data_IF_949836177912
#
_entry.id   IF_949836177912
#
_cell.length_a   1.000
_cell.length_b   1.000
_cell.length_c   1.000
_cell.angle_alpha   90.00
_cell.angle_beta   90.00
_cell.angle_gamma   90.00
#
_symmetry.space_group_name_H-M   'P 1'
#
loop_
_entity.id
_entity.type
_entity.pdbx_description
1 polymer ?
#
# COMPACT_ATOMS: atom_id res chain seq x y z
N UNK A 1 11.88 -8.66 -46.27
CA UNK A 1 11.14 -7.38 -46.59
C UNK A 1 11.96 -6.52 -48.28
N UNK A 2 12.86 -6.13 -48.06
CA UNK A 2 13.55 -5.29 -49.08
C UNK A 2 13.42 -6.12 -50.54
N UNK A 3 14.01 -7.82 -50.20
CA UNK A 3 14.01 -8.76 -51.76
C UNK A 3 12.58 -9.04 -51.65
N UNK A 4 11.31 -8.56 -50.94
CA UNK A 4 9.95 -8.74 -51.64
C UNK A 4 9.62 -7.39 -52.02
N UNK A 5 9.95 -6.74 -51.45
CA UNK A 5 9.41 -5.09 -52.28
C UNK A 5 10.40 -5.32 -53.80
N UNK A 6 11.55 -5.47 -53.52
CA UNK A 6 12.16 -5.76 -55.04
C UNK A 6 11.43 -6.55 -56.11
N UNK A 7 10.64 -7.35 -55.23
CA UNK A 7 9.84 -8.87 -56.73
C UNK A 7 8.41 -8.25 -56.38
N UNK A 8 7.76 -7.17 -55.95
CA UNK A 8 6.37 -6.43 -55.50
C UNK A 8 6.36 -5.46 -56.04
N UNK A 9 7.38 -4.89 -56.99
CA UNK A 9 7.45 -3.57 -58.32
C UNK A 9 7.14 -4.82 -59.52
N UNK A 10 7.56 -5.34 -60.05
CA UNK A 10 6.80 -6.32 -60.75
C UNK A 10 4.95 -6.52 -60.77
N UNK A 11 4.77 -6.55 -59.96
CA UNK A 11 2.85 -6.85 -60.03
C UNK A 11 2.46 -5.85 -60.70
N UNK A 12 2.04 -6.08 -61.29
CA UNK A 12 1.12 -4.90 -62.26
C UNK A 12 0.08 -4.46 -61.58
N UNK A 13 -0.39 -4.04 -60.04
CA UNK A 13 -1.66 -3.43 -59.62
C UNK A 13 -1.29 -2.40 -59.97
N UNK A 14 -2.64 -1.28 -60.72
CA UNK A 14 -3.23 -0.09 -61.25
C UNK A 14 -2.74 0.59 -59.31
N UNK A 15 -2.13 2.22 -59.51
CA UNK A 15 -2.04 2.98 -58.38
C UNK A 15 -3.98 3.27 -57.89
N UNK A 16 -4.53 3.10 -58.44
CA UNK A 16 -5.89 3.18 -58.35
C UNK A 16 -6.61 1.98 -56.79
N UNK A 17 -6.28 1.05 -57.09
CA UNK A 17 -6.57 -0.29 -56.52
C UNK A 17 -5.23 0.21 -55.37
N UNK A 18 -4.25 0.10 -55.29
CA UNK A 18 -3.56 0.15 -54.03
C UNK A 18 -4.00 1.50 -53.09
N UNK A 19 -4.56 2.32 -53.58
CA UNK A 19 -4.90 3.66 -52.98
C UNK A 19 -6.37 3.03 -52.09
N UNK A 20 -7.12 2.34 -52.71
CA UNK A 20 -8.42 1.97 -52.32
C UNK A 20 -8.31 1.04 -51.25
N UNK A 21 -7.24 -0.06 -51.34
CA UNK A 21 -7.04 -0.99 -50.68
C UNK A 21 -6.36 -0.52 -49.28
N UNK A 22 -5.62 0.41 -49.51
CA UNK A 22 -4.99 1.52 -48.40
C UNK A 22 -6.12 1.68 -47.27
N UNK A 23 -7.00 2.78 -48.33
CA UNK A 23 -8.47 3.30 -47.51
C UNK A 23 -8.68 2.33 -46.95
N UNK A 24 -9.05 1.25 -47.10
CA UNK A 24 -10.14 0.04 -46.42
C UNK A 24 -9.22 -0.45 -45.12
N UNK A 25 -7.83 -0.27 -45.85
CA UNK A 25 -6.56 -1.06 -44.11
C UNK A 25 -6.65 0.14 -42.72
N UNK A 26 -6.70 1.21 -43.56
CA UNK A 26 -6.42 2.26 -42.34
C UNK A 26 -8.26 2.16 -41.81
N UNK A 27 -9.07 2.01 -42.66
CA UNK A 27 -10.60 1.79 -41.98
C UNK A 27 -10.77 0.59 -40.57
N UNK A 28 -10.08 -0.63 -41.20
CA UNK A 28 -10.53 -1.57 -40.32
C UNK A 28 -9.44 -2.24 -39.43
N UNK A 29 -8.07 -1.37 -39.51
CA UNK A 29 -7.04 -1.76 -38.80
C UNK A 29 -5.96 -0.27 -38.64
N UNK A 30 -6.87 0.79 -37.74
CA UNK A 30 -6.17 1.94 -37.88
C UNK A 30 -4.52 2.04 -37.11
N UNK A 31 -4.79 1.63 -35.85
CA UNK A 31 -3.48 1.75 -35.38
C UNK A 31 -2.51 0.48 -36.14
N UNK A 32 -2.63 -0.14 -36.51
CA UNK A 32 -1.80 -1.41 -37.42
C UNK A 32 -1.52 -0.31 -38.35
N UNK A 33 -2.70 0.56 -39.07
CA UNK A 33 -2.12 1.22 -40.30
C UNK A 33 -1.11 2.34 -39.84
N UNK A 34 -1.37 2.99 -39.03
CA UNK A 34 -1.00 4.18 -38.47
C UNK A 34 0.64 3.95 -37.80
N UNK A 35 0.88 2.50 -37.37
CA UNK A 35 2.41 1.92 -37.26
C UNK A 35 3.08 1.56 -38.06
N UNK A 36 2.55 1.49 -39.67
CA UNK A 36 2.93 0.64 -41.01
C UNK A 36 3.34 1.99 -41.54
N UNK A 37 2.27 3.07 -41.16
CA UNK A 37 2.77 4.58 -41.94
C UNK A 37 4.10 5.10 -41.25
N UNK A 38 3.92 5.06 -39.97
CA UNK A 38 5.97 5.57 -39.36
C UNK A 38 6.71 4.94 -39.66
N UNK A 39 6.24 3.34 -39.44
CA UNK A 39 7.54 2.46 -39.83
C UNK A 39 8.23 3.09 -41.64
N UNK A 40 7.24 3.44 -42.27
CA UNK A 40 7.22 3.50 -43.84
C UNK A 40 7.91 4.97 -44.56
N UNK A 41 7.64 5.93 -43.46
CA UNK A 41 8.46 7.17 -43.27
C UNK A 41 9.72 7.12 -43.03
N UNK A 42 10.04 6.37 -42.02
CA UNK A 42 11.64 6.18 -41.70
C UNK A 42 12.81 5.40 -42.81
N UNK A 43 11.85 4.21 -43.18
CA UNK A 43 12.26 3.63 -44.01
C UNK A 43 12.52 4.20 -45.43
N UNK A 44 11.84 5.54 -45.72
CA UNK A 44 11.77 6.05 -47.04
C UNK A 44 12.94 7.34 -47.18
N UNK A 45 13.46 7.41 -45.98
CA UNK A 45 14.84 7.72 -45.66
C UNK A 45 15.88 7.40 -46.47
N UNK A 46 15.88 5.41 -46.03
CA UNK A 46 16.73 4.99 -47.15
C UNK A 46 16.62 4.96 -48.19
N UNK A 47 15.76 4.54 -48.74
CA UNK A 47 14.78 3.49 -49.94
C UNK A 47 14.78 4.43 -50.99
N UNK A 48 14.75 5.85 -50.64
CA UNK A 48 14.41 6.83 -51.86
C UNK A 48 13.20 7.32 -52.43
N UNK A 49 12.00 7.04 -51.75
CA UNK A 49 10.75 7.31 -51.82
C UNK A 49 9.60 6.74 -53.17
N UNK A 50 10.83 5.69 -53.34
CA UNK A 50 9.96 4.79 -54.07
C UNK A 50 8.81 3.64 -53.47
N UNK A 51 6.94 3.59 -53.60
CA UNK A 51 6.52 2.32 -53.05
C UNK A 51 6.20 2.44 -51.83
N UNK A 52 6.50 3.51 -51.22
CA UNK A 52 5.77 3.65 -50.19
C UNK A 52 4.38 3.66 -49.47
N UNK A 53 3.31 3.54 -50.52
CA UNK A 53 1.79 3.08 -50.61
C UNK A 53 2.02 1.90 -50.50
N UNK A 54 2.63 0.75 -51.12
CA UNK A 54 2.69 -0.72 -51.62
C UNK A 54 3.23 -1.05 -49.70
N UNK A 55 4.17 -0.54 -49.60
CA UNK A 55 5.00 -0.95 -48.13
C UNK A 55 4.26 -0.60 -47.10
N UNK A 56 3.46 0.85 -47.08
CA UNK A 56 2.15 0.87 -46.04
C UNK A 56 1.51 -0.32 -45.97
N UNK A 57 1.22 -0.21 -46.81
CA UNK A 57 -0.28 -1.48 -47.27
C UNK A 57 0.20 -2.55 -46.58
N UNK A 58 1.60 -3.22 -47.24
CA UNK A 58 1.81 -4.76 -46.78
C UNK A 58 2.58 -4.70 -45.03
N UNK A 59 3.29 -3.47 -44.63
CA UNK A 59 3.14 -3.22 -43.34
C UNK A 59 2.28 -2.94 -42.10
N UNK A 60 0.79 -2.91 -42.98
CA UNK A 60 -0.75 -2.73 -42.29
C UNK A 60 -0.71 -4.43 -42.11
N UNK A 61 -0.75 -4.95 -43.14
CA UNK A 61 -0.86 -6.72 -43.18
C UNK A 61 -0.31 -7.27 -42.16
N UNK A 62 0.98 -7.07 -42.29
CA UNK A 62 2.12 -7.41 -41.61
C UNK A 62 2.07 -7.69 -39.92
N UNK A 63 1.62 -6.04 -39.08
CA UNK A 63 1.25 -5.72 -38.06
C UNK A 63 0.39 -5.91 -37.65
N UNK A 64 -0.84 -5.95 -38.09
CA UNK A 64 -2.61 -6.09 -37.48
C UNK A 64 -2.65 -7.43 -37.12
N UNK A 65 -1.95 -8.76 -37.14
CA UNK A 65 -1.88 -9.50 -36.04
C UNK A 65 -1.23 -9.67 -34.81
N UNK A 66 -0.34 -8.30 -34.15
CA UNK A 66 0.43 -8.35 -33.29
C UNK A 66 -0.28 -6.73 -32.33
N UNK A 67 -0.65 -6.02 -33.46
CA UNK A 67 -1.13 -4.87 -32.54
C UNK A 67 -2.89 -5.07 -32.54
N UNK A 68 -3.10 -4.80 -31.83
CA UNK A 68 -4.63 -4.79 -30.85
C UNK A 68 -5.24 -3.40 -31.03
N UNK A 69 -6.42 -3.79 -32.05
CA UNK A 69 -7.31 -2.42 -32.34
C UNK A 69 -8.27 -2.32 -31.13
N UNK A 70 -8.82 -3.24 -30.61
CA UNK A 70 -9.57 -3.46 -29.66
C UNK A 70 -9.34 -2.26 -28.44
N UNK A 71 -8.48 -1.66 -28.69
CA UNK A 71 -8.03 -1.13 -26.90
C UNK A 71 -8.46 0.34 -27.50
N UNK A 72 -9.49 1.09 -26.79
CA UNK A 72 -10.06 2.17 -27.43
C UNK A 72 -9.37 3.30 -26.78
N UNK A 73 -8.55 3.63 -25.92
CA UNK A 73 -7.87 4.48 -24.92
C UNK A 73 -6.85 4.80 -26.18
N UNK A 74 -6.03 5.69 -26.37
CA UNK A 74 -4.55 6.39 -26.78
C UNK A 74 -3.83 6.87 -25.82
N UNK A 75 -2.74 6.54 -25.72
CA UNK A 75 -1.68 6.32 -24.71
C UNK A 75 -0.55 7.72 -25.75
N UNK A 76 -0.06 8.16 -24.89
CA UNK A 76 0.99 9.00 -25.24
C UNK A 76 2.41 9.54 -24.15
N UNK A 77 3.59 9.37 -24.54
CA UNK A 77 4.49 9.71 -23.94
C UNK A 77 5.37 11.22 -24.14
N UNK A 78 5.22 11.80 -23.60
CA UNK A 78 6.27 13.05 -23.59
C UNK A 78 7.40 13.11 -22.60
N UNK A 79 8.99 13.38 -22.62
CA UNK A 79 9.84 13.19 -22.12
C UNK A 79 10.79 14.43 -22.76
N UNK A 80 11.14 15.19 -21.82
CA UNK A 80 12.59 15.65 -22.00
C UNK A 80 13.70 14.54 -22.02
N UNK A 81 15.05 15.17 -22.75
CA UNK A 81 15.89 14.25 -23.33
C UNK A 81 15.53 13.63 -25.04
N UNK A 82 16.51 13.13 -25.64
CA UNK A 82 16.51 12.38 -27.09
C UNK A 82 15.92 11.10 -26.95
N UNK A 83 15.88 10.23 -26.17
CA UNK A 83 15.79 8.89 -26.76
C UNK A 83 14.79 8.25 -24.76
N UNK A 84 14.18 9.35 -24.06
CA UNK A 84 13.42 9.35 -22.88
C UNK A 84 12.23 8.04 -22.98
N UNK A 85 11.46 9.42 -24.09
CA UNK A 85 10.20 9.16 -24.10
C UNK A 85 9.93 7.63 -24.72
N UNK A 86 10.74 7.67 -26.11
CA UNK A 86 11.06 6.25 -26.58
C UNK A 86 11.51 5.21 -26.00
N UNK A 87 12.35 5.30 -25.09
CA UNK A 87 12.59 4.18 -24.91
C UNK A 87 11.83 3.31 -23.63
N UNK A 88 11.11 4.41 -23.09
CA UNK A 88 10.13 4.05 -21.82
C UNK A 88 9.18 3.33 -22.78
N UNK A 89 8.56 3.70 -24.16
CA UNK A 89 7.47 3.73 -24.86
C UNK A 89 7.81 2.04 -25.36
N UNK A 90 9.26 2.09 -25.61
CA UNK A 90 9.64 0.80 -26.10
C UNK A 90 9.66 -0.60 -25.21
N UNK A 91 10.27 -0.50 -23.83
CA UNK A 91 9.85 -1.15 -22.93
C UNK A 91 8.12 -1.83 -22.37
N UNK A 92 7.43 -0.34 -22.38
CA UNK A 92 5.55 -0.88 -22.16
C UNK A 92 4.98 -1.78 -23.09
N UNK A 93 5.35 -0.89 -24.54
CA UNK A 93 4.88 -1.80 -25.80
C UNK A 93 4.81 -3.32 -26.03
N UNK A 94 6.80 -3.42 -25.60
CA UNK A 94 6.99 -4.68 -25.63
C UNK A 94 6.38 -5.52 -24.43
N UNK A 95 6.61 -5.09 -23.37
CA UNK A 95 5.54 -5.75 -22.61
C UNK A 95 3.76 -6.00 -22.12
N UNK A 96 3.80 -4.95 -23.04
CA UNK A 96 1.87 -4.83 -22.68
C UNK A 96 1.52 -5.67 -24.28
N UNK A 97 2.44 -6.47 -24.94
CA UNK A 97 2.63 -6.93 -26.40
C UNK A 97 1.98 -6.17 -27.54
N UNK A 98 1.61 -5.09 -27.39
CA UNK A 98 1.00 -4.55 -28.78
C UNK A 98 1.64 -2.80 -28.29
N UNK A 99 1.11 -1.97 -29.63
CA UNK A 99 1.10 -0.64 -29.64
C UNK A 99 0.27 -0.39 -28.60
N UNK A 100 0.37 0.19 -27.51
CA UNK A 100 -0.36 1.25 -26.43
C UNK A 100 0.35 2.23 -26.54
N UNK A 101 1.54 2.74 -26.40
CA UNK A 101 2.03 4.21 -26.56
C UNK A 101 2.47 4.36 -27.92
N UNK A 102 2.14 5.99 -27.92
CA UNK A 102 3.38 6.81 -28.80
C UNK A 102 4.16 7.87 -28.16
N UNK A 103 5.06 8.04 -28.34
CA UNK A 103 6.09 8.83 -28.02
C UNK A 103 7.27 9.82 -28.83
N UNK A 104 7.12 10.78 -27.61
CA UNK A 104 7.67 12.09 -28.64
C UNK A 104 8.54 12.33 -27.54
N UNK A 105 9.54 12.56 -27.73
CA UNK A 105 11.36 12.86 -27.03
C UNK A 105 11.26 14.71 -27.41
N UNK A 106 11.76 15.14 -26.02
CA UNK A 106 12.34 16.79 -26.32
C UNK A 106 13.36 16.85 -25.81
N UNK A 107 14.43 16.87 -26.89
CA UNK A 107 15.43 17.36 -26.60
C UNK A 107 15.42 18.74 -26.16
N UNK A 108 16.46 19.19 -25.11
CA UNK A 108 16.83 20.12 -24.40
C UNK A 108 16.81 21.53 -25.31
N UNK A 109 17.31 21.10 -26.23
CA UNK A 109 17.52 22.04 -27.68
C UNK A 109 16.33 22.44 -28.14
N UNK A 110 15.35 21.85 -28.45
CA UNK A 110 13.77 21.94 -28.68
C UNK A 110 12.88 22.97 -28.60
N UNK A 111 12.50 23.51 -29.23
CA UNK A 111 11.12 24.92 -28.54
C UNK A 111 9.98 23.94 -28.43
N UNK A 112 9.37 24.54 -27.18
CA UNK A 112 7.92 23.57 -26.61
C UNK A 112 6.89 23.96 -27.86
N UNK A 113 7.15 24.66 -28.49
CA UNK A 113 6.36 24.91 -30.03
C UNK A 113 5.82 24.00 -30.87
N UNK A 114 7.91 23.37 -30.82
CA UNK A 114 7.75 22.36 -31.73
C UNK A 114 6.82 21.17 -31.61
N UNK A 115 7.00 20.97 -30.35
CA UNK A 115 6.56 19.52 -29.18
C UNK A 115 4.96 19.81 -29.80
N UNK A 116 4.50 21.27 -29.44
CA UNK A 116 2.99 21.55 -29.38
C UNK A 116 3.00 20.84 -30.82
N UNK A 117 3.51 21.22 -32.10
CA UNK A 117 3.04 20.82 -33.11
C UNK A 117 2.88 19.46 -33.20
N UNK A 118 4.37 18.96 -32.87
CA UNK A 118 4.57 17.62 -32.96
C UNK A 118 3.21 16.55 -32.55
N UNK A 119 2.65 16.90 -30.95
CA UNK A 119 1.30 16.52 -30.28
C UNK A 119 0.03 16.64 -31.34
N UNK A 120 0.37 17.68 -31.62
CA UNK A 120 -1.33 18.26 -32.75
C UNK A 120 -0.83 17.31 -34.09
N UNK A 121 0.01 17.53 -34.58
CA UNK A 121 -0.32 16.06 -35.57
C UNK A 121 -0.72 14.74 -34.89
N UNK A 122 0.27 14.65 -34.31
CA UNK A 122 -0.58 13.31 -33.87
C UNK A 122 -2.04 13.14 -33.47
N UNK A 123 -2.37 13.74 -33.01
CA UNK A 123 -3.71 13.85 -32.68
C UNK A 123 -5.14 14.15 -33.87
N UNK A 124 -4.63 14.75 -34.81
CA UNK A 124 -5.29 15.12 -35.69
C UNK A 124 -5.33 13.55 -36.88
N UNK A 125 -4.59 12.75 -36.44
CA UNK A 125 -4.18 11.24 -37.02
C UNK A 125 -5.12 10.15 -36.28
N UNK A 126 -5.62 10.52 -34.86
CA UNK A 126 -6.14 9.98 -34.07
C UNK A 126 -7.71 9.70 -33.88
N UNK A 127 -8.85 8.86 -33.62
CA UNK A 127 -9.63 8.98 -33.02
C UNK A 127 -9.50 9.50 -31.40
N UNK A 128 -10.01 10.08 -30.66
CA UNK A 128 -9.29 10.59 -29.62
C UNK A 128 -10.47 10.19 -28.50
N UNK A 129 -11.97 10.12 -28.91
CA UNK A 129 -13.02 10.45 -28.45
C UNK A 129 -13.27 9.57 -27.23
N UNK A 130 -12.60 7.96 -26.70
CA UNK A 130 -12.68 7.78 -25.72
C UNK A 130 -11.65 7.64 -24.62
N UNK A 131 -10.54 8.64 -25.08
CA UNK A 131 -10.11 9.68 -24.22
C UNK A 131 -8.94 9.29 -24.64
N UNK A 132 -8.12 10.36 -24.04
CA UNK A 132 -6.11 10.55 -24.20
C UNK A 132 -5.60 10.45 -23.08
N UNK A 133 -4.55 9.36 -22.38
CA UNK A 133 -3.40 9.40 -21.69
C UNK A 133 -2.21 9.82 -21.56
N UNK A 134 -1.89 10.70 -21.09
CA UNK A 134 -0.60 11.71 -21.82
C UNK A 134 0.00 11.20 -20.20
N UNK A 135 1.33 10.60 -20.54
CA UNK A 135 2.14 10.46 -19.71
C UNK A 135 3.46 11.38 -19.88
N UNK A 136 3.94 12.43 -18.81
CA UNK A 136 5.20 13.25 -18.57
C UNK A 136 6.23 13.08 -17.54
N UNK A 137 7.40 13.71 -18.10
CA UNK A 137 8.49 13.72 -16.57
C UNK A 137 8.58 14.35 -15.74
N UNK A 138 8.61 15.73 -16.09
CA UNK A 138 8.48 16.80 -15.22
C UNK A 138 7.37 18.09 -15.42
N UNK A 139 6.75 18.23 -14.12
CA UNK A 139 5.51 19.26 -14.52
C UNK A 139 5.28 20.77 -14.74
N UNK A 140 6.07 21.06 -15.86
CA UNK A 140 6.61 22.21 -16.57
C UNK A 140 5.67 22.08 -17.59
N UNK A 141 5.07 20.89 -18.58
CA UNK A 141 4.01 20.94 -19.80
C UNK A 141 2.91 21.79 -19.07
N UNK A 142 2.72 22.35 -18.21
CA UNK A 142 1.15 23.26 -18.28
C UNK A 142 1.09 23.42 -19.66
N UNK A 143 1.68 24.31 -20.18
CA UNK A 143 1.06 24.89 -21.45
C UNK A 143 1.21 24.17 -22.66
N UNK A 144 1.96 23.16 -22.70
CA UNK A 144 1.33 21.93 -23.51
C UNK A 144 -0.27 20.91 -23.55
N UNK A 145 -0.23 20.92 -22.32
CA UNK A 145 -2.14 20.65 -22.05
C UNK A 145 -2.93 21.39 -22.24
N UNK A 146 -2.63 23.07 -22.32
CA UNK A 146 -3.27 24.11 -22.34
C UNK A 146 -3.75 24.59 -23.72
N UNK A 147 -2.55 24.00 -24.77
CA UNK A 147 -2.57 23.99 -25.77
C UNK A 147 -3.05 23.11 -26.93
N UNK A 148 -3.22 21.43 -26.32
CA UNK A 148 -3.48 20.66 -26.95
C UNK A 148 -5.60 20.14 -26.75
N UNK A 149 -5.49 20.85 -25.69
CA UNK A 149 -6.90 20.15 -25.04
C UNK A 149 -8.23 20.61 -26.10
N UNK A 150 -8.20 21.93 -27.03
CA UNK A 150 -9.24 21.97 -27.70
C UNK A 150 -9.03 21.22 -29.42
N UNK A 151 -7.77 20.30 -29.42
CA UNK A 151 -8.22 19.26 -29.97
C UNK A 151 -8.37 18.19 -30.29
N UNK A 152 -8.72 17.69 -28.97
CA UNK A 152 -9.44 16.73 -28.68
C UNK A 152 -10.61 16.02 -28.47
N UNK A 153 -10.90 15.15 -28.55
CA UNK A 153 -12.49 14.61 -29.64
C UNK A 153 -13.21 13.81 -27.72
N UNK A 154 -12.08 14.08 -26.84
CA UNK A 154 -12.80 13.00 -25.20
C UNK A 154 -11.93 13.55 -24.76
N UNK A 155 -11.65 13.14 -23.36
CA UNK A 155 -11.62 12.98 -22.22
C UNK A 155 -9.43 13.17 -22.09
N UNK A 156 -9.63 13.72 -21.26
CA UNK A 156 -7.71 14.01 -21.41
C UNK A 156 -7.54 13.63 -20.00
N UNK A 157 -6.42 12.78 -19.44
CA UNK A 157 -5.60 12.26 -18.34
C UNK A 157 -4.43 12.59 -18.81
N UNK A 158 -3.55 13.74 -17.76
CA UNK A 158 -2.46 14.36 -18.12
C UNK A 158 -1.66 13.16 -16.00
N UNK A 159 -0.46 12.41 -16.49
CA UNK A 159 -0.20 11.95 -15.38
C UNK A 159 1.25 12.15 -15.10
N UNK A 160 1.67 13.47 -14.48
CA UNK A 160 3.12 14.04 -14.48
C UNK A 160 3.92 12.66 -13.00
N UNK A 161 5.14 12.42 -13.17
CA UNK A 161 5.94 10.83 -12.70
C UNK A 161 6.11 10.23 -14.08
N UNK A 162 6.47 9.92 -15.25
CA UNK A 162 7.05 9.80 -16.01
C UNK A 162 7.87 8.55 -15.70
N UNK A 163 7.49 7.29 -15.18
CA UNK A 163 8.66 5.73 -15.08
C UNK A 163 8.10 4.82 -15.72
N UNK A 164 8.77 4.05 -15.97
CA UNK A 164 8.65 2.69 -16.66
C UNK A 164 7.44 1.95 -16.16
N UNK A 165 7.55 1.98 -14.45
CA UNK A 165 6.69 1.26 -13.99
C UNK A 165 5.01 1.63 -14.07
N UNK A 166 5.15 3.51 -14.30
CA UNK A 166 4.14 3.77 -14.20
C UNK A 166 3.17 3.93 -15.80
N UNK A 167 4.51 3.96 -16.54
CA UNK A 167 3.96 3.67 -18.44
C UNK A 167 3.60 2.12 -18.14
N UNK A 168 3.91 1.07 -17.55
CA UNK A 168 3.63 -0.65 -18.10
C UNK A 168 2.28 -0.49 -17.25
N UNK A 169 1.93 -0.02 -16.10
CA UNK A 169 0.99 0.05 -15.00
C UNK A 169 -0.50 0.54 -15.70
N UNK A 170 0.14 1.52 -16.01
CA UNK A 170 -1.43 2.32 -17.50
C UNK A 170 -1.33 1.15 -18.28
N UNK A 171 -0.69 1.12 -19.02
CA UNK A 171 -0.69 0.29 -20.80
C UNK A 171 -1.44 -1.25 -20.27
N UNK A 172 -0.95 -1.67 -19.25
CA UNK A 172 -1.66 -3.13 -18.93
C UNK A 172 -3.33 -2.49 -18.48
N UNK A 173 -4.00 -1.51 -17.55
CA UNK A 173 -5.21 -1.20 -17.40
C UNK A 173 -5.73 -0.88 -18.91
N UNK A 174 -5.22 -0.48 -19.53
CA UNK A 174 -5.40 0.19 -21.06
C UNK A 174 -5.69 -0.84 -22.28
N UNK A 175 -4.91 -2.22 -21.92
CA UNK A 175 -5.18 -3.14 -22.62
C UNK A 175 -6.15 -4.67 -22.09
N UNK A 176 -6.51 -3.78 -20.79
CA UNK A 176 -7.59 -4.70 -20.04
C UNK A 176 -8.82 -3.91 -19.96
N UNK A 177 -8.99 -2.79 -20.98
CA UNK A 177 -9.99 -1.97 -21.08
C UNK A 177 -10.78 -1.29 -19.64
N UNK A 178 -9.80 -1.02 -19.12
CA UNK A 178 -10.35 -0.66 -17.48
C UNK A 178 -11.14 0.90 -18.28
N UNK A 179 -12.25 1.19 -17.81
CA UNK A 179 -12.80 2.70 -17.99
C UNK A 179 -11.77 3.93 -17.34
N UNK A 180 -11.79 4.84 -18.47
CA UNK A 180 -10.97 6.17 -18.18
C UNK A 180 -10.80 6.69 -16.90
N UNK A 181 -12.48 6.92 -16.10
CA UNK A 181 -12.19 7.11 -15.06
C UNK A 181 -11.31 6.65 -13.78
N UNK A 182 -11.88 5.64 -13.88
CA UNK A 182 -11.37 4.56 -12.68
C UNK A 182 -9.66 4.91 -13.01
N UNK A 183 -9.13 4.31 -14.46
CA UNK A 183 -8.01 5.13 -14.42
C UNK A 183 -7.24 6.06 -13.75
N UNK A 184 -8.12 7.34 -13.87
CA UNK A 184 -7.94 8.59 -13.83
C UNK A 184 -7.88 8.91 -12.16
N UNK A 185 -8.63 8.25 -11.34
CA UNK A 185 -8.94 8.12 -10.18
C UNK A 185 -7.67 7.01 -9.27
N UNK A 186 -7.48 5.99 -10.06
CA UNK A 186 -6.13 5.24 -9.67
C UNK A 186 -4.81 5.64 -9.66
N UNK A 187 -4.76 6.54 -10.41
CA UNK A 187 -3.51 7.57 -11.29
C UNK A 187 -3.25 8.52 -10.00
N UNK A 188 -4.16 8.92 -9.42
CA UNK A 188 -4.18 10.31 -7.91
C UNK A 188 -3.24 9.23 -6.69
N UNK A 189 -4.45 8.12 -6.57
CA UNK A 189 -3.96 7.67 -5.33
C UNK A 189 -2.31 6.72 -5.52
N UNK A 190 -1.66 6.18 -6.44
CA UNK A 190 -1.37 4.54 -6.31
C UNK A 190 0.66 5.43 -7.30
N UNK A 191 0.82 6.28 -8.22
CA UNK A 191 1.68 6.71 -8.34
C UNK A 191 2.48 7.78 -7.53
N UNK A 192 2.05 7.33 -6.30
CA UNK A 192 2.78 8.03 -4.85
C UNK A 192 4.63 7.77 -5.61
N UNK A 193 5.21 9.16 -5.27
CA UNK A 193 7.29 8.83 -5.43
C UNK A 193 7.31 8.31 -4.18
N UNK A 194 7.44 6.89 -4.16
CA UNK A 194 7.78 6.09 -2.49
C UNK A 194 9.54 6.65 -2.60
N UNK A 195 9.79 7.72 -2.02
CA UNK A 195 11.32 8.24 -1.79
C UNK A 195 11.48 7.25 -0.37
N UNK A 196 12.43 6.61 -0.23
CA UNK A 196 13.43 5.80 0.93
C UNK A 196 14.54 6.66 1.16
N UNK A 197 14.65 8.10 2.31
CA UNK A 197 15.75 8.14 2.17
C UNK A 197 17.07 7.04 3.26
N UNK A 198 17.76 6.05 2.75
CA UNK A 198 18.83 6.04 3.58
C UNK A 198 19.74 6.31 3.86
N UNK A 199 19.65 6.88 5.02
CA UNK A 199 20.64 8.00 5.74
C UNK A 199 22.28 7.52 5.76
N UNK A 200 23.36 7.36 4.86
CA UNK A 200 24.53 6.90 5.16
C UNK A 200 25.15 7.84 6.52
N UNK A 201 25.42 6.67 7.49
CA UNK A 201 25.79 6.30 8.72
C UNK A 201 24.99 7.62 9.61
N UNK A 202 23.49 7.38 9.97
CA UNK A 202 22.90 8.01 11.50
C UNK A 202 24.51 8.50 12.67
N UNK A 203 24.24 9.69 12.49
CA UNK A 203 25.09 10.20 13.47
C UNK A 203 24.70 10.13 14.96
N UNK A 204 23.15 10.27 14.92
CA UNK A 204 22.25 9.62 16.04
C UNK A 204 22.08 8.35 16.50
N UNK A 205 22.18 8.24 17.63
CA UNK A 205 21.51 6.68 18.57
C UNK A 205 20.02 6.06 17.81
N UNK A 206 20.38 4.67 17.36
CA UNK A 206 19.22 3.88 17.09
C UNK A 206 18.46 3.11 18.00
N UNK A 207 17.45 2.40 17.68
CA UNK A 207 16.43 1.69 18.20
C UNK A 207 15.91 1.21 17.32
N UNK A 208 16.15 -0.43 16.99
CA UNK A 208 15.50 -1.39 16.20
C UNK A 208 14.72 -1.70 16.93
N UNK A 209 13.07 -2.19 16.12
CA UNK A 209 12.19 -3.29 16.63
C UNK A 209 12.20 -4.07 15.37
N UNK A 210 12.01 -5.26 15.54
CA UNK A 210 12.29 -6.65 14.65
C UNK A 210 10.92 -7.59 14.88
N UNK A 211 10.24 -7.86 13.95
CA UNK A 211 9.41 -9.08 14.49
C UNK A 211 9.01 -10.21 13.17
N UNK A 212 8.91 -11.43 13.74
CA UNK A 212 8.75 -12.72 12.62
C UNK A 212 8.20 -12.42 11.73
N UNK A 213 6.73 -12.10 12.01
CA UNK A 213 5.28 -12.08 11.28
C UNK A 213 5.77 -10.92 9.94
N UNK A 214 6.48 -10.51 9.73
CA UNK A 214 6.70 -8.99 8.78
C UNK A 214 6.01 -8.04 9.86
N UNK A 215 5.78 -6.91 8.73
CA UNK A 215 5.61 -5.70 8.80
C UNK A 215 4.54 -5.22 10.10
N UNK A 216 3.51 -6.02 10.12
CA UNK A 216 2.46 -5.39 11.45
C UNK A 216 2.71 -4.79 12.76
N UNK A 217 2.95 -5.64 13.93
CA UNK A 217 3.44 -5.47 14.87
C UNK A 217 4.41 -4.13 15.14
N UNK A 218 5.74 -4.70 14.01
CA UNK A 218 6.88 -3.59 14.51
C UNK A 218 6.26 -2.17 14.05
N UNK A 219 5.87 -1.92 12.71
CA UNK A 219 5.46 -0.65 12.15
C UNK A 219 4.17 -0.10 12.97
N UNK A 220 3.45 -0.81 14.09
CA UNK A 220 2.38 -0.31 15.40
C UNK A 220 3.12 0.23 15.96
N UNK A 221 4.39 -0.72 16.34
CA UNK A 221 5.41 -0.19 17.61
C UNK A 221 5.70 0.88 17.71
N UNK A 222 6.63 1.33 16.01
CA UNK A 222 7.34 2.10 15.68
C UNK A 222 6.10 3.21 15.77
N UNK A 223 5.09 3.28 15.04
CA UNK A 223 3.97 4.64 15.07
C UNK A 223 3.56 5.25 16.72
N UNK A 224 3.51 4.45 17.14
CA UNK A 224 3.50 4.94 18.87
C UNK A 224 4.59 5.09 19.40
N UNK A 225 6.30 4.43 19.25
CA UNK A 225 6.92 5.04 19.99
C UNK A 225 7.41 6.86 19.07
N UNK A 226 7.08 6.90 18.06
CA UNK A 226 7.43 7.71 16.75
C UNK A 226 6.68 9.01 17.87
N UNK A 227 5.28 8.78 17.89
CA UNK A 227 4.58 10.12 18.41
C UNK A 227 4.82 10.13 20.22
N UNK A 228 5.50 9.58 20.81
CA UNK A 228 6.09 9.81 21.80
C UNK A 228 7.55 10.55 21.89
N UNK A 229 8.30 10.16 21.34
CA UNK A 229 9.75 10.33 21.21
C UNK A 229 10.17 10.89 19.96
N UNK A 230 10.46 12.14 20.29
CA UNK A 230 11.27 13.06 18.67
C UNK A 230 12.41 12.51 17.92
N UNK A 231 12.28 12.28 16.75
CA UNK A 231 13.07 11.36 16.23
C UNK A 231 14.32 11.75 15.81
N UNK A 232 14.38 13.11 15.98
CA UNK A 232 16.05 14.24 16.02
C UNK A 232 17.10 13.31 16.69
N UNK A 233 16.17 12.86 18.18
CA UNK A 233 16.94 12.32 19.38
C UNK A 233 17.46 11.04 19.00
N UNK A 234 16.01 10.14 18.83
CA UNK A 234 16.11 8.73 19.21
C UNK A 234 15.60 7.87 17.61
N UNK A 235 16.27 7.91 16.63
CA UNK A 235 15.51 7.02 15.29
C UNK A 235 15.34 5.98 15.61
N UNK A 236 13.65 5.54 15.51
CA UNK A 236 13.25 4.30 15.86
C UNK A 236 12.98 3.61 14.23
N UNK A 237 14.37 2.73 14.06
CA UNK A 237 13.84 1.70 13.01
C UNK A 237 13.33 0.32 12.81
N UNK A 238 12.94 -0.35 12.02
CA UNK A 238 12.14 -1.51 11.58
C UNK A 238 12.70 -2.28 10.69
N UNK A 239 13.10 -3.91 11.41
CA UNK A 239 13.53 -4.49 10.03
C UNK A 239 13.19 -6.06 10.65
N UNK A 240 13.65 -6.89 9.42
CA UNK A 240 12.61 -8.08 9.41
C UNK A 240 13.76 -9.11 10.19
N UNK A 241 13.14 -10.01 11.07
CA UNK A 241 13.87 -11.00 11.96
C UNK A 241 14.76 -11.54 11.58
N UNK A 242 14.87 -11.80 10.12
CA UNK A 242 15.58 -12.96 9.07
C UNK A 242 17.21 -11.98 9.25
N UNK A 243 16.76 -10.17 8.31
CA UNK A 243 17.76 -9.71 8.58
C UNK A 243 19.16 -9.42 9.67
N UNK A 244 17.92 -8.97 10.89
CA UNK A 244 18.33 -8.77 12.11
C UNK A 244 19.29 -10.66 12.22
N UNK A 245 18.49 -11.49 12.42
CA UNK A 245 19.64 -12.57 12.42
C UNK A 245 20.41 -12.78 11.67
N UNK A 246 20.42 -12.24 10.16
CA UNK A 246 22.09 -12.54 9.63
C UNK A 246 23.05 -11.59 9.82
N UNK A 247 22.48 -10.22 10.07
CA UNK A 247 23.30 -9.30 10.85
C UNK A 247 24.15 -9.89 12.18
N UNK A 248 23.25 -9.93 13.20
CA UNK A 248 23.93 -10.92 14.28
C UNK A 248 24.55 -11.94 14.04
N UNK A 249 24.59 -13.27 13.15
CA UNK A 249 25.10 -14.42 12.90
C UNK A 249 26.85 -13.90 11.95
N UNK A 250 26.46 -12.77 11.54
CA UNK A 250 27.98 -12.21 10.43
C UNK A 250 28.73 -11.01 11.67
N UNK A 251 28.23 -11.00 12.66
CA UNK A 251 29.48 -10.51 13.74
C UNK A 251 29.64 -9.04 12.92
N UNK A 252 28.20 -8.59 12.28
CA UNK A 252 29.00 -6.91 11.71
C UNK A 252 28.73 -5.81 13.23
N UNK A 253 29.78 -5.85 14.38
CA UNK A 253 30.19 -5.10 14.88
C UNK A 253 29.57 -3.12 14.63
N UNK A 254 29.96 -3.10 13.14
CA UNK A 254 29.61 -1.58 13.13
C UNK A 254 28.29 -1.26 12.39
N UNK A 255 27.61 -2.42 12.25
CA UNK A 255 25.93 -2.28 12.28
C UNK A 255 25.32 -1.97 13.19
N UNK A 256 25.55 -2.11 14.48
CA UNK A 256 25.10 -2.05 15.87
C UNK A 256 25.88 -1.24 16.65
N UNK A 257 26.83 -0.66 16.03
CA UNK A 257 27.35 0.14 17.05
C UNK A 257 26.75 1.28 17.63
N UNK A 258 25.72 2.09 17.16
CA UNK A 258 24.47 2.76 17.48
C UNK A 258 23.42 2.25 17.89
N UNK A 259 23.26 1.09 17.64
CA UNK A 259 21.79 0.85 18.36
C UNK A 259 22.08 0.89 19.71
N UNK A 260 21.39 1.27 20.52
CA UNK A 260 21.08 1.51 22.17
C UNK A 260 20.47 -0.01 22.65
N UNK A 261 19.27 -0.46 21.28
CA UNK A 261 18.04 -1.28 22.04
C UNK A 261 17.56 -1.66 20.68
N UNK A 262 17.08 -2.99 21.22
CA UNK A 262 16.59 -3.92 20.26
C UNK A 262 14.80 -4.30 20.69
N UNK A 263 14.09 -4.60 20.22
CA UNK A 263 12.74 -5.04 20.58
C UNK A 263 12.20 -5.91 19.92
N UNK A 264 12.11 -7.06 19.95
CA UNK A 264 11.99 -8.19 18.99
C UNK A 264 10.04 -8.58 19.74
N UNK A 265 9.83 -9.61 18.67
CA UNK A 265 8.62 -10.46 18.94
C UNK A 265 9.12 -11.86 19.14
N UNK A 266 10.60 -12.39 19.08
CA UNK A 266 11.09 -13.58 19.47
C UNK A 266 12.51 -13.55 19.49
N UNK A 267 12.82 -14.77 20.45
CA UNK A 267 14.33 -14.48 21.48
C UNK A 267 15.39 -14.87 20.53
N UNK A 268 16.61 -13.25 21.34
CA UNK A 268 17.29 -13.04 20.27
C UNK A 268 18.25 -14.48 20.33
N UNK A 269 19.49 -14.34 19.66
CA UNK A 269 20.80 -15.45 20.06
C UNK A 269 21.52 -14.37 21.35
N UNK A 270 21.82 -15.17 22.29
CA UNK A 270 22.47 -15.14 23.34
C UNK A 270 23.64 -14.42 22.78
N UNK A 271 23.97 -14.58 21.72
CA UNK A 271 25.80 -13.41 21.67
C UNK A 271 25.47 -11.98 21.00
N UNK A 272 24.47 -11.93 21.31
CA UNK A 272 24.19 -9.98 20.81
C UNK A 272 24.51 -9.16 22.27
N UNK A 273 25.54 -8.43 21.86
CA UNK A 273 26.05 -7.46 23.15
C UNK A 273 24.70 -6.32 23.15
N UNK A 274 24.18 -6.20 22.16
CA UNK A 274 23.15 -5.40 22.56
C UNK A 274 21.91 -5.46 23.46
N UNK A 275 21.45 -4.47 24.16
CA UNK A 275 20.40 -4.31 25.08
C UNK A 275 19.05 -4.82 24.21
N UNK A 276 18.58 -6.29 24.42
CA UNK A 276 17.11 -6.17 24.07
C UNK A 276 16.02 -6.88 24.40
N UNK A 277 14.75 -6.84 24.26
CA UNK A 277 13.44 -7.09 25.16
C UNK A 277 12.84 -8.12 24.21
N UNK A 278 11.71 -8.35 24.67
CA UNK A 278 10.55 -8.86 24.02
C UNK A 278 9.30 -7.68 24.00
N UNK A 279 8.82 -7.82 23.26
CA UNK A 279 7.90 -6.81 22.95
C UNK A 279 6.50 -6.63 24.21
N UNK A 280 6.06 -8.73 24.51
CA UNK A 280 5.01 -8.30 25.16
C UNK A 280 5.94 -8.68 27.03
N UNK A 281 7.04 -8.76 26.91
CA UNK A 281 7.58 -8.33 28.19
C UNK A 281 7.27 -7.17 29.07
N UNK A 282 6.99 -6.58 27.76
CA UNK A 282 6.76 -4.77 28.49
C UNK A 282 5.28 -4.57 29.06
N UNK A 283 4.73 -5.46 28.84
CA UNK A 283 2.93 -5.68 30.10
C UNK A 283 3.86 -6.16 31.05
N UNK A 284 4.80 -6.35 32.02
CA UNK A 284 5.02 -6.99 32.34
C UNK A 284 5.91 -6.13 33.27
N UNK A 285 5.97 -6.26 35.04
CA UNK A 285 6.57 -4.70 35.67
C UNK A 285 8.58 -4.70 35.14
N UNK A 286 8.62 -5.89 35.41
CA UNK A 286 10.19 -6.45 35.11
C UNK A 286 10.54 -5.31 33.73
N UNK A 287 9.80 -5.50 32.84
CA UNK A 287 10.23 -5.09 31.23
C UNK A 287 9.75 -3.78 30.85
N UNK A 288 8.82 -3.41 31.59
CA UNK A 288 8.37 -1.81 32.16
C UNK A 288 9.76 -1.28 32.75
N UNK A 289 10.36 -1.62 33.42
CA UNK A 289 11.40 -0.98 34.59
C UNK A 289 12.80 -0.72 33.58
N UNK A 290 12.59 -2.18 32.67
CA UNK A 290 13.85 -1.85 32.07
C UNK A 290 14.15 -1.12 30.74
N UNK A 291 12.58 -1.22 30.02
CA UNK A 291 12.64 0.17 28.73
C UNK A 291 12.60 1.21 29.30
N UNK A 292 12.02 1.66 30.12
CA UNK A 292 12.19 2.91 30.91
C UNK A 292 13.68 3.39 31.55
N UNK A 293 14.53 2.24 31.46
CA UNK A 293 16.27 2.64 31.67
C UNK A 293 16.56 3.19 30.50
N UNK A 294 15.79 2.42 29.35
CA UNK A 294 16.59 2.81 28.18
C UNK A 294 15.81 4.23 27.76
N UNK A 295 14.76 4.05 28.21
CA UNK A 295 14.20 5.51 27.15
C UNK A 295 14.20 6.73 28.05
N UNK A 296 14.57 6.61 29.43
CA UNK A 296 14.22 8.30 30.48
C UNK A 296 15.10 9.23 29.53
N UNK A 297 16.10 9.10 29.27
CA UNK A 297 16.90 10.39 28.60
C UNK A 297 15.82 10.73 27.05
N UNK A 298 15.11 10.09 26.53
CA UNK A 298 14.10 10.84 25.13
C UNK A 298 12.67 11.03 25.62
N UNK A 299 12.30 10.47 26.58
CA UNK A 299 10.84 10.54 27.38
C UNK A 299 10.75 10.66 28.64
N UNK A 300 9.16 11.54 28.82
CA UNK A 300 8.95 12.15 30.02
C UNK A 300 8.26 10.96 30.84
N UNK A 301 8.10 10.88 32.14
CA UNK A 301 7.30 9.55 32.65
C UNK A 301 6.23 9.53 32.25
N UNK A 302 5.30 10.71 32.06
CA UNK A 302 4.19 10.89 31.42
C UNK A 302 3.79 10.61 30.07
N UNK A 303 4.31 10.59 29.50
CA UNK A 303 4.38 10.29 27.94
C UNK A 303 4.76 8.69 28.22
N UNK A 304 5.87 7.99 28.48
CA UNK A 304 5.98 6.46 28.69
C UNK A 304 5.22 6.19 29.27
N UNK A 305 4.17 6.30 30.36
CA UNK A 305 3.18 5.98 30.73
C UNK A 305 2.21 5.79 29.92
N UNK A 306 1.86 7.15 28.97
CA UNK A 306 0.73 7.31 28.06
C UNK A 306 1.09 6.04 26.35
N UNK A 307 2.43 6.12 26.29
CA UNK A 307 2.77 4.91 25.31
C UNK A 307 2.86 3.55 25.55
N UNK A 308 2.87 3.02 26.97
CA UNK A 308 3.17 1.82 27.79
C UNK A 308 1.09 1.65 27.44
N UNK A 309 0.09 2.54 27.61
CA UNK A 309 -1.47 2.34 27.67
C UNK A 309 -1.52 2.09 26.12
N UNK A 310 -1.08 2.79 25.47
CA UNK A 310 -1.34 2.92 24.00
C UNK A 310 -1.10 1.37 23.34
N UNK A 311 0.57 1.06 23.87
CA UNK A 311 1.08 -0.58 23.36
C UNK A 311 -0.25 -1.41 23.95
N UNK A 312 -0.49 -1.46 25.01
CA UNK A 312 -1.76 -2.29 25.74
C UNK A 312 -2.79 -2.75 24.75
N UNK A 313 -3.28 -1.38 24.87
CA UNK A 313 -4.59 -0.75 23.45
C UNK A 313 -4.24 -1.74 21.91
N UNK A 314 -3.14 -1.73 21.62
CA UNK A 314 -3.01 -2.40 20.06
C UNK A 314 -2.39 -3.50 20.51
N UNK A 315 -1.77 -4.24 20.89
CA UNK A 315 -2.09 -5.50 21.16
C UNK A 315 -2.84 -6.26 21.67
N UNK A 316 -3.72 -5.82 22.57
CA UNK A 316 -5.49 -6.14 22.42
C UNK A 316 -5.86 -6.10 21.34
N UNK A 317 -5.98 -4.97 20.77
CA UNK A 317 -6.88 -4.85 19.21
C UNK A 317 -6.36 -6.23 18.42
N UNK A 318 -5.00 -6.13 18.32
CA UNK A 318 -4.63 -6.99 17.39
C UNK A 318 -5.10 -8.49 17.56
N UNK A 319 -5.02 -8.86 19.04
CA UNK A 319 -5.20 -10.20 19.17
C UNK A 319 -6.86 -10.49 19.29
N UNK A 320 -7.52 -9.54 19.38
CA UNK A 320 -8.97 -9.85 19.44
C UNK A 320 -9.61 -9.52 17.59
N UNK A 321 -8.73 -9.03 16.82
CA UNK A 321 -8.92 -8.49 15.19
C UNK A 321 -9.49 -9.85 14.73
N UNK A 322 -9.15 -11.10 14.57
CA UNK A 322 -9.36 -12.18 14.05
C UNK A 322 -10.35 -12.96 14.77
N UNK A 323 -10.57 -12.59 16.07
CA UNK A 323 -11.80 -13.25 16.50
C UNK A 323 -12.84 -12.89 17.08
N UNK A 324 -13.61 -11.59 16.74
CA UNK A 324 -14.18 -10.56 16.86
C UNK A 324 -14.78 -10.84 15.54
N UNK A 325 -16.17 -11.07 15.50
CA UNK A 325 -16.74 -10.99 13.61
C UNK A 325 -18.12 -9.98 13.60
N UNK A 326 -18.27 -9.98 14.93
CA UNK A 326 -19.68 -8.22 14.81
C UNK A 326 -19.13 -7.22 15.39
N UNK A 327 -18.30 -7.24 16.83
CA UNK A 327 -18.14 -5.84 17.37
C UNK A 327 -16.80 -5.35 16.65
N UNK A 328 -16.85 -3.83 16.79
CA UNK A 328 -15.51 -3.44 16.28
C UNK A 328 -14.39 -2.99 17.21
N UNK A 329 -13.29 -4.00 17.11
CA UNK A 329 -12.19 -3.80 18.48
C UNK A 329 -11.99 -2.63 18.62
N UNK A 330 -12.24 -1.59 18.12
CA UNK A 330 -11.40 -0.04 18.32
C UNK A 330 -12.45 0.17 19.43
N UNK A 331 -13.50 0.47 19.09
CA UNK A 331 -14.69 0.56 20.23
C UNK A 331 -14.90 -0.50 21.48
N UNK A 332 -15.04 -1.57 21.24
CA UNK A 332 -15.44 -2.48 22.21
C UNK A 332 -13.97 -2.07 23.50
N UNK A 333 -12.72 -2.30 22.79
CA UNK A 333 -11.57 -2.18 23.94
C UNK A 333 -11.64 -0.83 24.94
N UNK A 334 -12.35 -0.11 24.03
CA UNK A 334 -12.44 1.59 24.86
C UNK A 334 -13.17 1.50 26.17
N UNK A 335 -14.27 0.68 25.83
CA UNK A 335 -15.49 0.32 26.47
C UNK A 335 -15.01 -0.76 27.87
N UNK A 336 -14.48 -1.73 27.27
CA UNK A 336 -13.67 -2.44 28.62
C UNK A 336 -12.68 -1.78 29.20
N UNK A 337 -11.52 -1.48 28.71
CA UNK A 337 -11.16 -0.19 29.39
C UNK A 337 -11.62 0.25 30.53
N UNK A 338 -12.86 0.99 30.22
CA UNK A 338 -13.77 1.65 31.41
C UNK A 338 -14.10 0.21 32.55
N UNK A 339 -14.74 -0.79 31.92
CA UNK A 339 -14.90 -2.00 33.07
C UNK A 339 -13.77 -2.46 33.88
N UNK A 340 -12.71 -2.18 33.23
CA UNK A 340 -11.49 -2.64 33.94
C UNK A 340 -10.97 -1.42 35.09
N UNK A 341 -11.27 -0.72 34.66
CA UNK A 341 -11.00 0.48 35.73
C UNK A 341 -11.71 0.73 36.92
N UNK A 342 -13.24 0.21 36.63
CA UNK A 342 -14.13 0.52 37.48
C UNK A 342 -13.81 -0.92 38.31
N UNK A 343 -13.17 -1.59 38.09
CA UNK A 343 -12.90 -2.98 39.56
C UNK A 343 -12.09 -2.45 39.81
N UNK A 344 -10.17 -1.67 38.85
CA UNK A 344 -9.64 -1.27 39.53
C UNK A 344 -9.69 -0.78 40.97
N UNK A 345 -10.70 0.83 40.64
CA UNK A 345 -11.45 1.51 41.94
C UNK A 345 -12.36 0.94 42.95
N UNK A 346 -12.71 0.00 42.62
CA UNK A 346 -13.62 -0.72 43.97
C UNK A 346 -12.89 -1.73 44.57
N UNK A 347 -12.17 -2.22 44.27
CA UNK A 347 -11.33 -3.37 44.50
C UNK A 347 -10.16 -2.87 45.33
N UNK A 348 -9.88 -1.55 45.05
CA UNK A 348 -8.47 -0.68 45.10
C UNK A 348 -7.72 -1.58 45.01
N UNK A 349 -7.57 -2.20 43.59
CA UNK A 349 -6.15 -2.43 43.07
C UNK A 349 -5.35 -2.10 42.11
N UNK A 350 -4.53 -2.62 41.48
CA UNK A 350 -3.42 -2.25 40.19
C UNK A 350 -3.04 -3.67 39.85
N UNK A 351 -4.03 -3.42 38.59
CA UNK A 351 -3.53 -4.94 37.28
C UNK A 351 -2.06 -4.51 36.67
N UNK A 352 -1.52 -5.64 36.64
CA UNK A 352 -0.29 -5.34 35.75
C UNK A 352 -0.74 -5.56 34.49
N UNK A 353 -0.02 -5.08 33.55
CA UNK A 353 -0.67 -5.08 31.85
C UNK A 353 -0.80 -6.27 30.97
N UNK A 354 -0.52 -7.31 31.59
CA UNK A 354 -0.60 -8.90 31.19
C UNK A 354 -1.68 -9.26 31.64
N UNK A 355 -2.18 -8.64 32.92
CA UNK A 355 -3.73 -9.28 33.54
C UNK A 355 -4.81 -8.62 33.14
N UNK A 356 -4.12 -7.44 32.74
CA UNK A 356 -5.43 -5.98 31.79
C UNK A 356 -5.52 -6.74 31.01
N UNK A 357 -4.35 -7.13 29.54
CA UNK A 357 -4.79 -7.98 28.27
C UNK A 357 -5.24 -9.07 28.20
N UNK A 358 -5.10 -9.90 29.55
CA UNK A 358 -6.16 -11.30 29.20
C UNK A 358 -7.31 -10.48 29.49
N UNK A 359 -7.57 -10.00 30.26
CA UNK A 359 -8.82 -8.86 30.92
C UNK A 359 -9.91 -8.38 29.59
N UNK A 360 -9.08 -7.74 28.82
CA UNK A 360 -9.39 -6.64 27.80
C UNK A 360 -10.11 -7.89 26.63
N UNK A 361 -9.22 -8.86 26.50
CA UNK A 361 -9.22 -10.01 25.54
C UNK A 361 -10.55 -10.96 25.52
N UNK A 362 -10.83 -11.36 27.20
CA UNK A 362 -11.74 -11.90 27.84
C UNK A 362 -13.23 -11.27 28.29
N UNK A 363 -13.33 -9.97 28.38
CA UNK A 363 -14.35 -9.55 28.40
C UNK A 363 -15.39 -8.93 26.82
N UNK A 364 -13.94 -8.54 25.79
CA UNK A 364 -14.39 -8.45 24.81
C UNK A 364 -15.06 -9.45 23.97
N UNK A 365 -14.55 -10.56 23.96
CA UNK A 365 -14.97 -12.04 23.46
C UNK A 365 -15.98 -12.60 24.22
N UNK A 366 -16.09 -11.95 25.30
CA UNK A 366 -17.74 -12.50 25.88
C UNK A 366 -18.65 -11.51 25.73
N UNK A 367 -18.33 -10.25 25.44
CA UNK A 367 -19.61 -9.32 25.14
C UNK A 367 -20.29 -10.02 23.52
N UNK A 368 -19.35 -10.48 22.67
CA UNK A 368 -19.22 -10.74 21.41
C UNK A 368 -20.20 -12.16 21.56
N UNK A 369 -20.02 -12.86 22.02
CA UNK A 369 -20.55 -14.16 22.31
C UNK A 369 -21.62 -13.83 22.81
N UNK A 370 -22.07 -13.12 23.55
CA UNK A 370 -23.44 -12.68 24.60
C UNK A 370 -24.31 -12.15 23.46
N UNK A 371 -23.38 -11.25 22.53
CA UNK A 371 -24.84 -10.41 21.78
C UNK A 371 -25.03 -12.02 20.45
N UNK A 372 -23.85 -13.05 20.07
CA UNK A 372 -24.44 -13.93 19.03
C UNK A 372 -25.26 -15.20 19.99
N UNK A 373 -25.09 -15.35 20.98
CA UNK A 373 -25.73 -16.39 21.68
C UNK A 373 -26.85 -16.16 22.44
N UNK A 374 -28.25 -15.55 21.66
CA UNK A 374 -29.82 -14.86 22.28
C UNK A 374 -30.24 -16.11 22.91
N UNK A 375 -29.75 -17.53 23.46
CA UNK A 375 -30.41 -18.42 23.57
C UNK A 375 -29.62 -18.94 24.81
N UNK A 376 -28.75 -18.34 25.35
CA UNK A 376 -28.15 -19.37 26.86
C UNK A 376 -28.92 -18.95 28.09
N UNK A 377 -30.15 -18.63 27.99
CA UNK A 377 -31.38 -18.15 28.91
C UNK A 377 -30.87 -19.46 30.37
N UNK A 378 -30.31 -20.77 30.27
CA UNK A 378 -30.32 -21.24 31.43
C UNK A 378 -29.61 -22.25 31.14
N UNK A 379 -28.39 -21.92 32.07
CA UNK A 379 -27.14 -22.55 32.61
C UNK A 379 -26.73 -22.01 34.07
N UNK A 380 -27.79 -21.65 35.41
CA UNK A 380 -27.44 -22.23 36.44
C UNK A 380 -27.24 -23.60 36.97
N UNK A 381 -26.37 -23.92 37.74
CA UNK A 381 -26.34 -24.39 39.00
C UNK A 381 -25.36 -23.24 40.00
N UNK A 382 -25.39 -21.85 40.40
CA UNK A 382 -25.10 -22.06 41.34
C UNK A 382 -24.67 -23.14 42.67
N UNK A 383 -23.64 -23.04 43.01
CA UNK A 383 -23.66 -24.55 43.65
C UNK A 383 -22.70 -23.32 44.73
N UNK A 384 -23.22 -23.15 46.34
CA UNK A 384 -22.59 -22.27 47.25
C UNK A 384 -21.06 -21.77 47.11
N UNK A 385 -21.68 -19.97 46.40
CA UNK A 385 -21.14 -19.00 46.18
C UNK A 385 -20.46 -18.52 47.88
N UNK A 386 -19.63 -18.23 48.04
CA UNK A 386 -18.65 -17.64 49.33
C UNK A 386 -19.24 -16.25 49.06
N UNK A 387 -19.29 -15.22 50.28
CA UNK A 387 -20.02 -13.95 50.97
C UNK A 387 -18.86 -13.27 49.29
N UNK A 388 -17.99 -13.67 49.32
CA UNK A 388 -16.89 -12.60 48.30
C UNK A 388 -17.32 -12.99 47.15
N UNK A 389 -17.60 -14.33 46.60
CA UNK A 389 -18.74 -14.47 45.18
C UNK A 389 -19.79 -13.38 45.21
N UNK A 390 -20.47 -13.21 46.17
CA UNK A 390 -22.05 -12.98 45.99
C UNK A 390 -21.61 -11.10 46.02
N UNK A 391 -20.37 -10.65 46.97
CA UNK A 391 -20.21 -9.22 46.59
C UNK A 391 -19.71 -8.94 45.02
N UNK A 392 -19.07 -10.26 44.35
CA UNK A 392 -18.06 -10.04 43.29
C UNK A 392 -19.37 -9.47 42.16
N UNK A 393 -20.41 -10.82 42.50
CA UNK A 393 -21.55 -10.66 41.68
C UNK A 393 -22.37 -9.83 41.54
N UNK A 394 -22.96 -8.93 42.49
CA UNK A 394 -23.38 -7.57 42.73
C UNK A 394 -23.05 -6.67 41.81
N UNK A 395 -21.68 -6.78 42.40
CA UNK A 395 -20.65 -5.58 41.59
C UNK A 395 -20.66 -5.35 40.51
N UNK A 396 -20.28 -6.77 39.55
CA UNK A 396 -20.01 -7.05 38.17
C UNK A 396 -21.40 -6.92 37.63
N UNK A 397 -22.56 -6.54 37.94
CA UNK A 397 -24.03 -6.66 37.55
C UNK A 397 -24.28 -4.99 37.13
N UNK A 398 -23.99 -3.86 38.48
CA UNK A 398 -23.83 -3.02 38.51
C UNK A 398 -22.67 -2.41 37.40
N UNK A 399 -21.18 -2.90 37.05
CA UNK A 399 -20.24 -2.12 36.55
C UNK A 399 -20.37 -1.85 34.93
N UNK A 400 -20.87 -3.73 34.64
CA UNK A 400 -21.48 -3.64 33.27
C UNK A 400 -23.37 -3.34 32.69
N UNK A 401 -23.92 -2.64 33.70
CA UNK A 401 -24.92 -2.17 33.45
C UNK A 401 -25.10 -1.16 32.25
N UNK A 402 -24.46 -0.20 32.10
CA UNK A 402 -24.56 0.46 30.63
C UNK A 402 -24.36 -0.27 29.74
N UNK A 403 -23.22 -1.64 29.90
CA UNK A 403 -22.78 -2.58 28.11
C UNK A 403 -23.86 -3.20 27.90
N UNK A 404 -24.70 -4.24 29.07
CA UNK A 404 -25.96 -4.69 28.65
C UNK A 404 -27.17 -4.20 28.51
N UNK A 405 -27.19 -2.94 29.02
CA UNK A 405 -28.50 -2.06 28.45
C UNK A 405 -27.91 -1.56 26.69
N UNK A 406 -26.55 -1.43 26.53
CA UNK A 406 -25.93 -1.03 25.26
C UNK A 406 -26.31 -1.79 23.93
N UNK A 407 -25.58 -3.34 23.94
CA UNK A 407 -25.91 -3.80 23.72
C UNK A 407 -26.80 -5.09 23.75
N UNK A 408 -27.77 -4.20 24.58
CA UNK A 408 -28.44 -5.17 24.68
C UNK A 408 -28.81 -7.03 24.68
N UNK A 409 -27.74 -7.10 25.84
CA UNK A 409 -27.37 -8.40 26.54
C UNK A 409 -27.66 -8.68 27.71
N UNK A 410 -26.89 -9.84 28.40
CA UNK A 410 -27.03 -10.57 30.36
C UNK A 410 -26.06 -10.54 30.36
N UNK A 411 -25.01 -11.24 31.09
CA UNK A 411 -24.01 -11.43 31.80
C UNK A 411 -24.37 -13.09 32.62
N UNK A 412 -24.23 -13.94 31.89
CA UNK A 412 -24.80 -15.03 32.87
C UNK A 412 -23.91 -15.38 33.79
N UNK A 413 -24.63 -16.70 34.44
CA UNK A 413 -23.16 -16.85 35.74
C UNK A 413 -22.49 -17.72 35.31
N UNK A 414 -22.09 -18.37 34.00
CA UNK A 414 -21.10 -18.72 33.44
C UNK A 414 -19.87 -17.79 32.95
N UNK A 415 -20.37 -16.41 32.62
CA UNK A 415 -19.32 -15.61 32.36
C UNK A 415 -19.15 -14.82 33.84
N UNK A 416 -19.79 -14.71 34.60
CA UNK A 416 -19.65 -13.90 36.08
C UNK A 416 -18.60 -14.98 36.72
N UNK A 417 -18.70 -16.32 36.77
CA UNK A 417 -17.84 -17.29 37.28
C UNK A 417 -16.11 -17.35 36.65
N UNK A 418 -16.49 -17.25 35.13
CA UNK A 418 -14.92 -16.89 34.49
C UNK A 418 -14.53 -15.95 34.89
N UNK A 419 -15.19 -14.43 35.28
CA UNK A 419 -14.83 -13.17 35.22
C UNK A 419 -14.29 -13.05 36.87
N UNK A 420 -14.97 -14.27 37.65
CA UNK A 420 -14.45 -14.08 39.21
C UNK A 420 -13.00 -14.83 39.37
N UNK A 421 -13.33 -15.84 38.64
CA UNK A 421 -12.28 -16.60 38.65
C UNK A 421 -10.56 -15.61 38.10
N UNK A 422 -11.09 -15.27 37.15
CA UNK A 422 -9.42 -14.28 36.78
C UNK A 422 -9.20 -13.07 37.32
N UNK A 423 -10.23 -12.48 38.37
CA UNK A 423 -9.83 -11.28 39.67
C UNK A 423 -10.09 -11.90 40.88
N UNK A 424 -10.03 -13.37 41.27
CA UNK A 424 -10.36 -13.82 42.51
C UNK A 424 -8.45 -13.57 43.05
N UNK A 425 -7.70 -13.67 42.37
CA UNK A 425 -6.14 -13.61 43.27
C UNK A 425 -5.87 -12.42 43.29
N UNK A 426 -6.42 -11.03 42.86
CA UNK A 426 -6.79 -9.94 43.30
C UNK A 426 -7.10 -9.39 44.67
N UNK A 427 -8.48 -10.19 44.58
CA UNK A 427 -9.15 -9.51 45.87
C UNK A 427 -9.52 -10.22 46.75
N UNK A 428 -8.78 -11.25 46.68
CA UNK A 428 -8.88 -11.97 47.98
C UNK A 428 -7.35 -12.12 48.90
N UNK A 429 -7.00 -10.39 48.09
CA UNK A 429 -5.50 -10.15 49.36
C UNK A 429 -6.20 -9.03 50.57
N UNK A 430 -7.41 -9.23 50.62
CA UNK A 430 -7.65 -8.27 51.73
C UNK A 430 -7.43 -8.92 53.29
#
# INVERSE_FOLDING_TARGET
>A
MYAAFLSLNDLQCSKAQLKESEKYLARAFPKAHYVAEKFSEKTEEVMGGQGKPLLTLLNTLFFHPVIRENIPLHGLIVAHGRQTASSIQAVANQLCKTFVFEAIDMPVSTDLSEIIEKVKHYLERQDTSEGLILLVDMGSLTRLYSSIKNELSGDLLVINNLTTAVALDVGMKMVQNVPFKKIAEQANSNYKINARYFEGLTQGKNMIISCMSGVGISNQVREIMTHFIPQDRLSILTMEYKELRDAIARNDRSYFKQTLFILTTSELPSTLDVPNLNIYEILEDKGKAYLWQVLHPFISQRHFDLMLQDFLKNFTIEGVSNRLSFLNPKVIINEVEQVISLYEKYYEITLDGKVKLNLYMHIALMIERLITTKDSRNRDPLNEQSEQEREFTAVTKEIFHTMEAKYNIRVNGYELSLLYELLKPFISKK
#
